data_IF_619339303870
#
_entry.id   IF_619339303870
#
_cell.length_a   1.000
_cell.length_b   1.000
_cell.length_c   1.000
_cell.angle_alpha   90.00
_cell.angle_beta   90.00
_cell.angle_gamma   90.00
#
_symmetry.space_group_name_H-M   'P 1'
#
loop_
_entity.id
_entity.type
_entity.pdbx_description
1 polymer ?
#
# COMPACT_ATOMS: atom_id res chain seq x y z
N UNK A 1 33.79 36.37 -22.28
CA UNK A 1 32.76 35.77 -21.53
C UNK A 1 32.44 34.91 -20.39
N UNK A 2 32.21 35.28 -19.34
CA UNK A 2 32.34 34.39 -18.04
C UNK A 2 31.87 33.37 -17.65
N UNK A 3 31.80 32.53 -16.97
CA UNK A 3 32.10 31.40 -16.39
C UNK A 3 30.49 30.87 -16.67
N UNK A 4 30.35 29.39 -15.77
CA UNK A 4 30.97 28.87 -14.46
C UNK A 4 31.10 27.22 -14.51
N UNK A 5 32.47 26.73 -14.17
CA UNK A 5 33.40 25.96 -13.28
C UNK A 5 32.61 25.65 -12.37
N UNK A 6 31.95 23.85 -13.00
CA UNK A 6 32.23 22.95 -12.10
C UNK A 6 33.20 21.85 -11.57
N UNK A 7 34.07 22.55 -10.68
CA UNK A 7 34.97 22.63 -10.05
C UNK A 7 35.16 20.62 -10.14
N UNK A 8 36.24 20.06 -10.34
CA UNK A 8 36.35 18.44 -10.03
C UNK A 8 37.32 19.04 -8.63
N UNK A 9 36.18 19.03 -7.72
CA UNK A 9 37.63 18.70 -6.95
C UNK A 9 37.53 16.93 -6.22
N UNK A 10 38.69 16.68 -6.53
CA UNK A 10 39.33 15.52 -6.21
C UNK A 10 38.94 14.71 -5.03
N UNK A 11 38.62 14.17 -4.94
CA UNK A 11 38.63 13.05 -3.76
C UNK A 11 40.07 13.01 -2.87
N UNK A 12 39.95 13.74 -1.80
CA UNK A 12 41.10 14.05 -1.18
C UNK A 12 40.81 13.01 -0.26
N UNK A 13 41.40 12.03 0.28
CA UNK A 13 41.49 10.97 1.73
C UNK A 13 41.66 11.90 2.60
N UNK A 14 40.84 12.15 3.68
CA UNK A 14 40.74 12.80 4.97
C UNK A 14 40.33 11.88 6.06
N UNK A 15 41.24 10.70 6.65
CA UNK A 15 41.64 10.70 8.11
C UNK A 15 42.32 11.57 8.66
N UNK A 16 41.58 12.18 9.41
CA UNK A 16 42.24 13.39 10.32
C UNK A 16 41.12 14.48 11.38
N UNK A 17 41.45 14.19 12.86
CA UNK A 17 40.74 14.71 13.85
C UNK A 17 39.46 15.32 13.64
N UNK A 18 38.75 15.71 14.32
CA UNK A 18 38.09 16.20 15.07
C UNK A 18 38.75 17.52 15.44
N UNK A 19 38.25 18.75 15.18
CA UNK A 19 38.62 20.18 15.45
C UNK A 19 37.52 20.59 15.67
N UNK A 20 37.75 21.04 17.00
CA UNK A 20 35.99 21.80 17.45
C UNK A 20 36.43 23.24 16.96
N UNK A 21 35.95 23.76 16.38
CA UNK A 21 35.65 25.22 15.40
C UNK A 21 35.09 25.59 16.39
N UNK A 22 35.00 26.96 16.98
CA UNK A 22 34.53 28.03 18.31
C UNK A 22 34.42 29.08 16.91
N UNK A 23 33.56 28.68 16.46
CA UNK A 23 32.52 30.10 15.98
C UNK A 23 31.57 29.49 15.34
N UNK A 24 30.33 29.92 16.21
CA UNK A 24 29.15 29.71 16.22
C UNK A 24 28.43 30.10 14.70
N UNK A 25 28.43 29.71 13.54
CA UNK A 25 27.85 29.64 12.21
C UNK A 25 27.58 28.48 11.73
N UNK A 26 26.34 27.47 12.05
CA UNK A 26 26.58 26.32 11.29
C UNK A 26 26.22 26.55 10.17
N UNK A 27 27.30 25.66 9.66
CA UNK A 27 27.52 25.30 8.21
C UNK A 27 25.98 25.13 7.28
N UNK A 28 25.03 25.99 6.26
CA UNK A 28 23.81 25.94 5.93
C UNK A 28 23.92 24.74 5.37
N UNK A 29 24.75 23.78 5.05
CA UNK A 29 24.34 22.17 4.47
C UNK A 29 24.76 21.31 5.25
N UNK A 30 24.75 21.43 6.81
CA UNK A 30 23.88 21.37 7.68
C UNK A 30 22.74 20.66 8.05
N UNK A 31 21.80 22.18 7.42
CA UNK A 31 20.46 22.28 7.62
C UNK A 31 19.20 21.23 6.45
N UNK A 32 20.82 20.96 5.12
CA UNK A 32 20.10 19.94 4.68
C UNK A 32 20.14 18.44 5.02
N UNK A 33 19.88 18.26 6.19
CA UNK A 33 19.75 17.04 6.99
C UNK A 33 17.91 17.38 7.15
N UNK A 34 17.57 17.23 6.16
CA UNK A 34 16.59 16.40 5.54
C UNK A 34 15.32 16.24 6.21
N UNK A 35 14.32 16.79 5.51
CA UNK A 35 12.95 16.60 5.18
C UNK A 35 12.69 15.10 5.02
N UNK A 36 13.46 14.58 4.41
CA UNK A 36 13.49 13.36 4.04
C UNK A 36 13.52 11.97 5.43
N UNK A 37 14.38 12.48 6.47
CA UNK A 37 14.94 11.99 7.55
C UNK A 37 13.58 11.45 8.65
N UNK A 38 12.33 12.21 8.05
CA UNK A 38 11.24 12.31 9.18
C UNK A 38 10.12 11.84 8.47
N UNK A 39 9.97 12.04 7.32
CA UNK A 39 9.16 12.05 6.33
C UNK A 39 8.97 10.55 6.10
N UNK A 40 10.49 9.74 5.63
CA UNK A 40 10.24 8.18 5.27
C UNK A 40 9.42 7.33 6.66
N UNK A 41 10.54 7.40 7.71
CA UNK A 41 9.95 6.52 8.73
C UNK A 41 8.21 6.85 9.06
N UNK A 42 7.55 7.81 8.73
CA UNK A 42 6.43 8.54 9.54
C UNK A 42 5.30 8.32 8.32
N UNK A 43 5.74 8.16 7.34
CA UNK A 43 4.95 6.99 5.80
C UNK A 43 4.97 6.26 6.60
N UNK A 44 6.26 5.09 6.46
CA UNK A 44 6.26 3.52 6.91
C UNK A 44 5.11 3.11 7.70
N UNK A 45 5.07 4.03 8.96
CA UNK A 45 3.93 3.95 10.17
C UNK A 45 2.83 3.89 9.36
N UNK A 46 2.10 5.00 8.75
CA UNK A 46 1.34 5.68 8.10
C UNK A 46 0.38 3.91 7.05
N UNK A 47 1.10 3.58 6.35
CA UNK A 47 1.66 2.52 5.41
C UNK A 47 1.31 1.37 6.21
N UNK A 48 1.61 0.77 7.50
CA UNK A 48 1.68 0.04 8.26
C UNK A 48 -0.35 0.27 8.79
N UNK A 49 -0.35 1.05 9.53
CA UNK A 49 -1.54 0.95 9.62
C UNK A 49 -3.04 1.71 8.64
N UNK A 50 -2.66 2.12 7.61
CA UNK A 50 -3.64 1.83 6.87
C UNK A 50 -3.22 0.52 5.94
N UNK A 51 -2.55 -0.22 5.94
CA UNK A 51 -2.52 -1.60 5.34
C UNK A 51 -3.37 -2.45 6.46
N UNK A 52 -3.06 -2.49 7.67
CA UNK A 52 -3.75 -2.96 8.59
C UNK A 52 -5.15 -2.59 8.74
N UNK A 53 -5.57 -1.12 8.74
CA UNK A 53 -7.15 -1.25 8.51
C UNK A 53 -7.50 -1.65 7.14
N UNK A 54 -7.36 -1.71 6.24
CA UNK A 54 -7.59 -2.62 4.83
C UNK A 54 -7.82 -4.28 5.37
N UNK A 55 -6.63 -4.75 5.77
CA UNK A 55 -6.58 -6.19 5.90
C UNK A 55 -7.43 -6.86 6.69
N UNK A 56 -7.65 -5.75 8.28
CA UNK A 56 -9.04 -5.91 9.63
C UNK A 56 -10.17 -6.60 8.82
N UNK A 57 -10.67 -5.71 8.26
CA UNK A 57 -12.15 -5.60 7.65
C UNK A 57 -12.27 -7.23 6.34
N UNK A 58 -11.28 -6.78 5.59
CA UNK A 58 -11.12 -7.70 4.43
C UNK A 58 -11.00 -9.10 5.02
N UNK A 59 -10.54 -9.45 6.35
CA UNK A 59 -10.33 -10.43 6.53
C UNK A 59 -11.29 -11.17 7.27
N UNK A 60 -12.44 -9.97 7.98
CA UNK A 60 -13.28 -10.17 8.93
C UNK A 60 -14.52 -10.63 7.83
N UNK A 61 -14.93 -9.90 6.32
CA UNK A 61 -15.76 -10.18 5.41
C UNK A 61 -15.43 -11.44 4.59
N UNK A 62 -14.11 -11.67 4.60
CA UNK A 62 -14.10 -12.94 4.05
C UNK A 62 -13.97 -14.06 4.60
N UNK A 63 -13.62 -13.95 5.85
CA UNK A 63 -14.32 -14.95 7.52
C UNK A 63 -15.60 -15.16 7.09
N UNK A 64 -16.82 -14.18 7.29
CA UNK A 64 -18.00 -14.19 7.43
C UNK A 64 -18.38 -15.10 5.91
N UNK A 65 -18.12 -14.53 5.11
CA UNK A 65 -18.38 -15.19 3.38
C UNK A 65 -18.10 -16.45 3.49
N UNK A 66 -16.95 -16.66 4.17
CA UNK A 66 -16.30 -18.23 4.37
C UNK A 66 -17.35 -19.20 4.53
N UNK A 67 -18.18 -18.99 5.65
CA UNK A 67 -18.54 -19.41 6.74
C UNK A 67 -20.44 -19.21 6.64
N UNK A 68 -20.61 -18.62 5.29
CA UNK A 68 -22.18 -18.47 4.78
C UNK A 68 -23.05 -20.16 4.65
N UNK A 69 -24.09 -20.13 4.88
CA UNK A 69 -24.91 -21.32 4.91
C UNK A 69 -24.67 -21.79 3.38
N UNK A 70 -23.71 -23.15 3.18
CA UNK A 70 -23.66 -23.27 1.59
C UNK A 70 -22.05 -24.42 1.42
N UNK A 71 -21.98 -25.83 1.45
CA UNK A 71 -20.94 -26.66 1.82
C UNK A 71 -19.75 -25.93 0.70
N UNK A 72 -19.59 -25.04 -0.08
CA UNK A 72 -18.32 -24.14 -0.49
C UNK A 72 -18.16 -22.88 -0.44
N UNK A 73 -17.48 -22.48 0.65
CA UNK A 73 -16.86 -21.23 0.69
C UNK A 73 -16.91 -20.23 0.10
N UNK A 74 -17.76 -19.19 0.12
CA UNK A 74 -18.47 -18.24 -0.76
C UNK A 74 -17.28 -16.78 -0.35
N UNK A 75 -16.99 -16.08 -1.97
CA UNK A 75 -16.36 -14.94 -1.46
C UNK A 75 -17.10 -14.04 -2.42
N UNK A 76 -17.28 -12.50 -1.21
CA UNK A 76 -17.20 -11.88 -2.02
C UNK A 76 -17.71 -10.66 -2.89
N UNK A 77 -15.85 -11.18 -3.73
CA UNK A 77 -15.88 -10.50 -5.05
C UNK A 77 -15.81 -11.42 -6.00
N UNK A 78 -15.64 -10.66 -7.48
CA UNK A 78 -16.34 -11.39 -8.15
C UNK A 78 -17.41 -12.17 -8.56
N UNK A 79 -18.54 -11.63 -7.68
CA UNK A 79 -19.76 -12.37 -8.24
C UNK A 79 -20.48 -13.12 -9.66
N UNK A 80 -20.87 -14.43 -9.79
CA UNK A 80 -20.61 -14.71 -11.28
C UNK A 80 -21.66 -13.98 -11.77
N UNK A 81 -21.99 -13.64 -12.88
CA UNK A 81 -23.06 -13.36 -13.51
C UNK A 81 -24.40 -14.30 -14.13
N UNK A 82 -23.70 -15.83 -14.14
CA UNK A 82 -24.46 -16.80 -14.42
C UNK A 82 -25.58 -17.18 -13.88
N UNK A 83 -26.75 -17.28 -14.38
CA UNK A 83 -27.97 -17.28 -14.25
C UNK A 83 -29.02 -17.44 -13.68
N UNK A 84 -30.34 -16.25 -14.52
CA UNK A 84 -31.53 -16.36 -13.97
C UNK A 84 -32.11 -17.28 -12.74
N UNK A 85 -31.36 -17.56 -12.05
CA UNK A 85 -31.83 -18.41 -10.73
C UNK A 85 -31.95 -17.39 -9.80
N UNK A 86 -32.97 -17.31 -8.46
CA UNK A 86 -33.75 -16.34 -7.59
C UNK A 86 -31.98 -15.81 -6.79
N UNK A 87 -32.32 -14.35 -6.72
CA UNK A 87 -31.23 -14.08 -5.61
C UNK A 87 -31.00 -15.04 -4.21
N UNK A 88 -29.59 -16.00 -4.22
CA UNK A 88 -30.09 -16.89 -3.71
C UNK A 88 -28.18 -17.94 -3.77
N UNK A 89 -28.12 -17.92 -4.89
CA UNK A 89 -27.06 -19.50 -4.82
C UNK A 89 -26.00 -19.57 -5.64
N UNK A 90 -25.19 -18.13 -6.48
CA UNK A 90 -24.17 -18.33 -6.68
C UNK A 90 -23.04 -16.76 -6.53
N UNK A 91 -22.49 -16.88 -5.57
CA UNK A 91 -21.38 -16.02 -5.40
C UNK A 91 -20.18 -16.47 -6.35
N UNK A 92 -19.14 -15.79 -5.99
CA UNK A 92 -17.71 -16.33 -6.44
C UNK A 92 -17.32 -17.80 -6.15
N UNK A 93 -17.43 -18.55 -6.22
CA UNK A 93 -16.74 -19.77 -6.00
C UNK A 93 -15.09 -19.92 -5.74
N UNK A 94 -14.80 -18.65 -6.02
CA UNK A 94 -13.26 -18.83 -5.73
C UNK A 94 -12.49 -18.35 -4.10
N UNK A 95 -13.21 -18.96 -2.90
CA UNK A 95 -12.36 -18.23 -1.70
C UNK A 95 -10.95 -17.76 -1.74
N UNK A 96 -10.31 -18.67 -2.84
CA UNK A 96 -8.84 -18.41 -2.92
C UNK A 96 -8.74 -17.04 -3.06
N UNK A 97 -9.20 -16.36 -4.31
CA UNK A 97 -9.06 -14.59 -4.26
C UNK A 97 -9.84 -13.71 -2.90
N UNK A 98 -10.84 -14.47 -2.13
CA UNK A 98 -10.78 -13.32 -1.54
C UNK A 98 -9.76 -13.35 -0.03
N UNK A 99 -9.34 -14.82 0.05
CA UNK A 99 -8.27 -15.19 1.37
C UNK A 99 -6.92 -14.13 0.72
N UNK A 100 -6.77 -14.46 -0.44
CA UNK A 100 -5.10 -13.45 -1.09
C UNK A 100 -5.37 -12.14 -1.14
N UNK A 101 -6.72 -11.62 -1.32
CA UNK A 101 -6.73 -10.31 -0.95
C UNK A 101 -7.17 -9.90 0.63
N UNK A 102 -7.52 -10.60 1.04
CA UNK A 102 -7.31 -10.73 2.85
C UNK A 102 -6.06 -10.72 3.41
N UNK A 103 -5.44 -11.21 3.14
CA UNK A 103 -4.27 -12.53 3.91
C UNK A 103 -2.95 -12.27 3.14
N UNK A 104 -2.75 -11.80 2.14
CA UNK A 104 -1.66 -11.59 1.47
C UNK A 104 -1.25 -10.02 1.38
N UNK A 105 -2.06 -8.88 2.18
CA UNK A 105 -1.28 -7.66 2.46
C UNK A 105 -0.32 -7.99 3.99
N UNK A 106 -0.21 -9.37 4.19
CA UNK A 106 0.58 -9.55 5.30
C UNK A 106 2.00 -9.40 5.00
N UNK A 107 2.43 -9.99 3.80
CA UNK A 107 3.41 -9.53 3.66
C UNK A 107 4.25 -8.18 3.18
N UNK A 108 3.14 -7.10 2.78
CA UNK A 108 3.52 -5.73 2.79
C UNK A 108 4.00 -5.45 3.88
N UNK A 109 3.01 -5.66 5.08
CA UNK A 109 3.51 -5.23 6.43
C UNK A 109 4.51 -5.46 7.03
N UNK A 110 4.90 -6.68 6.88
CA UNK A 110 5.86 -7.44 7.46
C UNK A 110 7.14 -6.92 6.26
N UNK A 111 7.19 -6.69 5.58
CA UNK A 111 8.27 -5.44 4.30
C UNK A 111 8.32 -4.42 5.17
N UNK A 112 7.27 -3.12 5.54
CA UNK A 112 7.47 -2.07 5.91
C UNK A 112 8.19 -2.42 7.35
N UNK A 113 7.62 -3.44 8.37
CA UNK A 113 8.24 -3.38 9.90
C UNK A 113 10.03 -3.44 9.45
N UNK A 114 10.38 -4.84 8.80
CA UNK A 114 11.60 -5.10 8.20
C UNK A 114 12.35 -3.97 7.83
N UNK A 115 11.89 -2.92 6.45
CA UNK A 115 12.42 -1.88 5.99
C UNK A 115 12.79 -0.67 7.33
N UNK A 116 11.23 -0.72 8.32
CA UNK A 116 11.65 0.68 9.07
C UNK A 116 12.49 -0.02 9.88
N UNK A 117 13.12 -1.16 10.82
CA UNK A 117 14.02 -1.65 10.99
C UNK A 117 15.38 -1.56 11.05
N UNK A 118 15.72 -2.03 9.30
CA UNK A 118 16.68 -1.76 8.69
C UNK A 118 17.46 -0.12 8.69
N UNK A 119 16.40 0.66 8.66
CA UNK A 119 16.34 2.18 7.92
C UNK A 119 16.87 2.84 9.34
N UNK A 120 16.23 2.27 10.80
CA UNK A 120 17.01 2.92 12.01
C UNK A 120 18.15 1.97 12.78
N UNK A 121 18.67 0.85 11.83
CA UNK A 121 20.28 0.02 11.98
C UNK A 121 21.00 0.43 11.39
N UNK A 122 20.67 1.39 9.85
CA UNK A 122 21.57 1.93 9.06
C UNK A 122 22.10 3.59 9.50
N UNK A 123 20.66 3.88 10.09
CA UNK A 123 20.92 5.36 10.51
C UNK A 123 22.16 5.30 12.01
N UNK A 124 22.28 4.47 12.15
CA UNK A 124 22.32 4.56 13.78
C UNK A 124 24.07 3.98 13.54
N UNK A 125 24.53 3.57 12.27
CA UNK A 125 25.74 3.13 12.10
C UNK A 125 26.10 4.33 11.51
N UNK A 126 27.02 5.44 12.40
CA UNK A 126 27.66 6.52 11.70
C UNK A 126 28.70 6.40 10.15
N UNK A 127 28.51 5.24 9.95
CA UNK A 127 29.84 5.36 8.56
C UNK A 127 27.97 5.46 6.97
N UNK A 128 28.58 6.50 6.40
CA UNK A 128 28.51 6.93 5.21
C UNK A 128 27.66 5.89 4.90
N UNK A 129 26.11 5.09 4.70
CA UNK A 129 25.88 3.83 3.86
C UNK A 129 26.69 4.05 2.54
N UNK A 130 27.28 3.07 2.82
CA UNK A 130 28.14 2.55 1.15
C UNK A 130 26.94 2.51 0.17
N UNK A 131 26.90 2.61 -0.99
CA UNK A 131 25.63 3.26 -1.60
C UNK A 131 24.51 1.57 -1.93
N UNK A 132 25.56 0.45 -1.84
CA UNK A 132 24.43 -0.85 -2.07
C UNK A 132 23.57 -1.03 -0.76
N UNK A 133 23.23 -0.59 0.05
CA UNK A 133 22.39 -0.99 1.02
C UNK A 133 21.11 -0.13 0.79
N UNK A 134 21.52 1.59 0.35
CA UNK A 134 20.41 2.13 -0.06
C UNK A 134 19.54 1.48 -1.41
N UNK A 135 20.13 0.71 -2.52
CA UNK A 135 19.64 -0.03 -3.44
C UNK A 135 19.03 -1.10 -3.12
N UNK A 136 19.07 -1.76 -1.88
CA UNK A 136 18.55 -3.12 -1.17
C UNK A 136 17.54 -2.26 -0.86
N UNK A 137 17.46 -1.47 0.24
CA UNK A 137 16.09 -0.90 0.48
C UNK A 137 15.32 -0.38 -0.63
N UNK A 138 15.41 0.68 -1.35
CA UNK A 138 15.19 1.18 -2.42
C UNK A 138 13.75 -0.37 -3.15
N UNK A 139 14.64 -1.40 -3.66
CA UNK A 139 14.36 -2.40 -3.99
C UNK A 139 13.25 -3.10 -3.25
N UNK A 140 13.90 -3.34 -2.12
CA UNK A 140 12.96 -4.27 -1.24
C UNK A 140 11.14 -3.06 -0.99
N UNK A 141 11.66 -1.75 -1.08
CA UNK A 141 10.34 -0.87 -0.86
C UNK A 141 9.27 -1.27 -2.52
N UNK A 142 10.25 -0.74 -3.50
CA UNK A 142 9.26 -0.79 -4.51
C UNK A 142 8.47 -2.46 -4.69
N UNK A 143 9.30 -3.63 -4.19
CA UNK A 143 8.65 -4.76 -4.51
C UNK A 143 7.67 -5.46 -3.44
N UNK A 144 7.57 -4.34 -2.36
CA UNK A 144 6.74 -4.46 -1.34
C UNK A 144 5.31 -3.60 -1.85
N UNK A 145 5.90 -1.91 -2.47
CA UNK A 145 4.54 -1.48 -2.66
C UNK A 145 4.19 -2.26 -4.18
N UNK A 146 4.73 -2.97 -5.39
CA UNK A 146 3.98 -3.21 -6.12
C UNK A 146 2.74 -4.28 -5.54
N UNK A 147 3.67 -4.99 -5.07
CA UNK A 147 3.25 -6.36 -4.07
C UNK A 147 1.87 -5.87 -3.62
N UNK A 148 2.13 -4.87 -2.84
CA UNK A 148 0.72 -4.12 -2.47
C UNK A 148 -0.33 -3.91 -3.36
N UNK A 149 0.44 -2.91 -4.48
CA UNK A 149 -0.61 -2.51 -5.62
C UNK A 149 -1.55 -3.22 -6.32
N UNK A 150 -1.06 -4.79 -6.38
CA UNK A 150 -1.74 -5.65 -7.21
C UNK A 150 -2.57 -6.40 -6.17
N UNK A 151 -2.23 -6.15 -4.84
CA UNK A 151 -3.77 -6.68 -3.95
C UNK A 151 -4.63 -5.67 -4.03
N UNK A 152 -4.87 -4.25 -4.16
CA UNK A 152 -5.11 -3.07 -4.19
C UNK A 152 -6.24 -2.89 -5.19
N UNK A 153 -5.31 -3.52 -6.50
CA UNK A 153 -5.97 -3.97 -8.09
C UNK A 153 -6.60 -4.87 -7.70
N UNK A 154 -6.74 -6.36 -7.29
CA UNK A 154 -7.67 -6.95 -6.85
C UNK A 154 -8.80 -6.89 -6.90
N UNK A 155 -8.61 -6.15 -5.20
CA UNK A 155 -9.86 -5.89 -4.58
C UNK A 155 -10.63 -4.34 -5.48
N UNK A 156 -9.92 -3.67 -5.89
CA UNK A 156 -10.94 -2.93 -6.83
C UNK A 156 -11.77 -3.19 -8.09
N UNK A 157 -10.57 -4.47 -8.77
CA UNK A 157 -11.45 -4.86 -9.90
C UNK A 157 -13.03 -5.91 -9.21
N UNK A 158 -12.50 -7.21 -8.75
CA UNK A 158 -13.41 -8.02 -7.62
C UNK A 158 -14.59 -6.94 -7.48
N UNK A 159 -14.12 -5.82 -6.29
CA UNK A 159 -15.41 -5.42 -6.15
C UNK A 159 -16.64 -4.44 -6.80
N UNK A 160 -15.55 -3.87 -8.42
CA UNK A 160 -16.42 -3.40 -9.70
C UNK A 160 -17.07 -4.49 -10.37
N UNK A 161 -16.70 -5.66 -10.35
CA UNK A 161 -17.34 -6.54 -11.03
C UNK A 161 -18.42 -7.27 -10.34
N UNK A 162 -18.06 -7.42 -8.97
CA UNK A 162 -19.19 -7.73 -8.13
C UNK A 162 -20.64 -6.56 -8.11
N UNK A 163 -20.07 -5.35 -8.08
CA UNK A 163 -21.18 -4.14 -8.07
C UNK A 163 -21.64 -3.86 -9.52
N UNK A 164 -21.51 -4.32 -10.70
CA UNK A 164 -21.34 -4.21 -11.95
C UNK A 164 -22.31 -5.92 -12.23
N UNK A 165 -22.46 -6.31 -11.91
CA UNK A 165 -23.01 -7.62 -11.85
C UNK A 165 -24.36 -7.50 -10.94
N UNK A 166 -24.29 -7.18 -9.55
CA UNK A 166 -25.76 -6.56 -8.71
C UNK A 166 -26.35 -5.69 -9.72
N UNK A 167 -25.69 -4.22 -10.26
CA UNK A 167 -26.77 -3.94 -11.02
C UNK A 167 -27.00 -4.09 -12.62
N UNK A 168 -26.18 -4.74 -12.78
CA UNK A 168 -26.75 -5.60 -14.37
C UNK A 168 -28.03 -6.55 -14.17
N UNK A 169 -28.03 -7.42 -12.98
CA UNK A 169 -29.14 -8.28 -12.96
C UNK A 169 -30.52 -7.47 -12.84
N UNK A 170 -30.61 -5.82 -12.60
CA UNK A 170 -31.71 -5.65 -12.69
C UNK A 170 -32.81 -5.39 -14.14
N UNK A 171 -32.04 -5.52 -15.10
CA UNK A 171 -31.94 -5.12 -16.41
C UNK A 171 -33.59 -6.72 -16.40
N UNK A 172 -33.61 -7.49 -15.97
CA UNK A 172 -33.93 -8.93 -16.17
C UNK A 172 -35.08 -9.28 -15.27
N UNK A 173 -35.13 -8.29 -14.27
CA UNK A 173 -36.42 -8.70 -12.94
C UNK A 173 -37.14 -6.94 -12.54
N UNK A 174 -37.67 -7.39 -12.92
CA UNK A 174 -39.09 -6.08 -12.82
C UNK A 174 -39.67 -5.79 -11.32
N UNK A 175 -39.38 -6.93 -10.38
CA UNK A 175 -39.62 -6.46 -8.93
C UNK A 175 -38.63 -6.40 -7.81
N UNK A 176 -37.37 -6.44 -8.43
CA UNK A 176 -36.14 -5.96 -7.35
C UNK A 176 -34.77 -5.31 -8.48
N UNK A 177 -35.37 -3.92 -8.38
CA UNK A 177 -34.29 -3.05 -9.11
C UNK A 177 -33.63 -2.35 -7.81
N UNK A 178 -32.21 -2.76 -7.69
CA UNK A 178 -30.98 -2.46 -6.73
C UNK A 178 -31.29 -1.06 -7.41
N UNK A 179 -31.36 0.30 -6.91
CA UNK A 179 -30.19 1.27 -7.41
C UNK A 179 -29.23 2.24 -7.23
N UNK A 180 -28.63 0.80 -5.82
CA UNK A 180 -27.48 0.86 -5.50
C UNK A 180 -26.55 -0.34 -5.69
N UNK A 181 -25.37 -0.61 -5.26
CA UNK A 181 -24.94 -1.58 -5.39
C UNK A 181 -24.72 -1.67 -3.73
N UNK A 182 -24.72 -0.78 -2.65
CA UNK A 182 -24.97 -1.20 -1.48
C UNK A 182 -26.40 -1.59 -1.41
N UNK A 183 -27.38 -1.23 -2.26
CA UNK A 183 -28.57 -2.02 -1.91
C UNK A 183 -28.95 -3.96 -2.22
N UNK A 184 -28.08 -4.28 -2.87
CA UNK A 184 -27.94 -5.43 -3.57
C UNK A 184 -27.05 -6.26 -2.43
N UNK A 185 -25.79 -5.65 -1.68
CA UNK A 185 -24.65 -5.98 -0.70
C UNK A 185 -25.21 -6.25 0.56
N UNK A 186 -26.65 -5.15 0.96
CA UNK A 186 -26.97 -5.20 2.26
C UNK A 186 -28.29 -6.06 2.07
N UNK A 187 -28.77 -6.24 1.25
CA UNK A 187 -29.77 -7.56 0.69
C UNK A 187 -29.17 -8.70 1.20
N UNK A 188 -28.24 -8.61 0.80
CA UNK A 188 -27.26 -10.39 0.70
C UNK A 188 -26.86 -11.00 2.23
N UNK A 189 -26.58 -9.47 2.86
CA UNK A 189 -26.12 -9.70 4.24
C UNK A 189 -27.25 -10.11 5.08
N UNK A 190 -28.32 -9.54 4.77
CA UNK A 190 -29.63 -9.66 5.71
C UNK A 190 -29.76 -11.55 4.95
N UNK A 191 -29.82 -11.80 3.73
CA UNK A 191 -30.01 -13.06 3.75
C UNK A 191 -29.24 -14.06 4.11
N UNK A 192 -27.53 -14.05 4.06
CA UNK A 192 -27.00 -14.92 4.77
C UNK A 192 -26.88 -15.00 6.16
N UNK A 193 -27.34 -13.84 6.98
CA UNK A 193 -27.50 -13.51 8.47
C UNK A 193 -26.04 -13.10 8.72
N UNK A 194 -25.86 -11.97 7.87
CA UNK A 194 -24.15 -11.56 8.08
C UNK A 194 -24.21 -10.87 9.34
N UNK A 195 -22.78 -11.09 10.36
CA UNK A 195 -22.37 -10.03 11.40
C UNK A 195 -22.37 -8.69 11.27
N UNK A 196 -21.65 -8.58 9.64
CA UNK A 196 -20.67 -7.05 9.31
C UNK A 196 -21.12 -6.84 7.68
N UNK A 197 -21.50 -5.55 7.67
CA UNK A 197 -22.16 -5.14 6.89
C UNK A 197 -20.81 -5.00 5.84
N UNK A 198 -21.25 -5.74 4.73
CA UNK A 198 -20.09 -6.12 3.53
C UNK A 198 -19.79 -5.02 2.94
N UNK A 199 -20.60 -3.88 2.55
CA UNK A 199 -20.31 -2.43 2.24
C UNK A 199 -19.74 -1.82 2.61
N UNK A 200 -19.70 -1.55 4.17
CA UNK A 200 -19.20 -0.69 4.81
C UNK A 200 -17.33 -1.43 4.81
N UNK A 201 -17.01 -2.70 5.24
CA UNK A 201 -16.44 -2.93 5.26
C UNK A 201 -15.12 -2.93 4.46
N UNK A 202 -15.94 -3.48 2.79
CA UNK A 202 -15.19 -3.21 1.37
C UNK A 202 -14.79 -1.59 0.99
N UNK A 203 -15.35 -0.73 1.91
CA UNK A 203 -15.24 0.60 1.61
C UNK A 203 -13.93 0.82 2.63
N UNK A 204 -14.48 0.56 3.94
CA UNK A 204 -12.66 1.03 4.66
C UNK A 204 -11.74 0.11 4.08
N UNK A 205 -11.54 -0.98 3.81
CA UNK A 205 -10.62 -1.52 2.74
C UNK A 205 -9.74 -1.21 1.75
N UNK A 206 -10.84 -0.52 1.15
CA UNK A 206 -10.78 0.03 -0.32
C UNK A 206 -10.05 1.25 -0.17
N UNK A 207 -10.03 2.10 1.23
CA UNK A 207 -9.92 3.62 1.79
C UNK A 207 -8.37 3.09 2.18
N UNK A 208 -8.02 1.83 2.94
CA UNK A 208 -7.06 1.90 3.76
C UNK A 208 -6.42 1.10 2.62
N UNK A 209 -6.42 0.13 1.95
CA UNK A 209 -5.09 -0.15 0.87
C UNK A 209 -4.61 1.04 -0.18
N UNK A 210 -5.59 2.13 -0.47
CA UNK A 210 -5.22 2.95 -1.82
C UNK A 210 -4.55 3.94 -1.14
N UNK A 211 -4.99 4.35 0.65
CA UNK A 211 -4.10 5.03 1.44
C UNK A 211 -3.07 4.42 1.52
N UNK A 212 -2.55 3.24 1.98
CA UNK A 212 -1.25 2.83 2.37
C UNK A 212 -0.45 2.94 0.59
N UNK A 213 -1.34 2.24 -0.20
CA UNK A 213 -0.24 2.83 -1.58
C UNK A 213 0.10 4.38 -2.16
N UNK A 214 -0.35 5.18 -1.92
CA UNK A 214 0.00 6.67 -2.28
C UNK A 214 1.11 6.84 -1.08
N UNK A 215 1.21 6.01 0.37
CA UNK A 215 2.34 6.31 1.14
C UNK A 215 3.49 5.35 0.98
N UNK A 216 3.52 3.96 0.28
CA UNK A 216 4.47 3.69 -0.40
C UNK A 216 5.04 4.20 -1.73
N UNK A 217 4.39 4.49 -3.01
CA UNK A 217 4.66 6.22 -3.76
C UNK A 217 5.67 6.99 -3.05
N UNK A 218 5.12 7.44 -2.09
CA UNK A 218 5.86 8.65 -1.20
C UNK A 218 7.05 8.54 -0.73
N UNK A 219 7.04 6.71 -0.32
CA UNK A 219 8.19 6.56 0.56
C UNK A 219 9.20 6.14 -0.84
N UNK A 220 9.06 5.30 -2.12
CA UNK A 220 10.30 4.94 -2.88
C UNK A 220 10.13 6.88 -3.56
N UNK A 221 9.48 7.23 -3.79
CA UNK A 221 9.88 9.00 -4.52
C UNK A 221 11.19 9.61 -3.86
N UNK A 222 10.74 9.45 -2.47
CA UNK A 222 11.56 10.32 -1.37
C UNK A 222 13.12 9.77 -1.30
N UNK A 223 13.37 7.92 -1.62
CA UNK A 223 14.07 7.65 -1.59
C UNK A 223 15.33 7.23 -3.23
N UNK A 224 14.14 8.01 -4.47
CA UNK A 224 14.83 8.02 -5.52
C UNK A 224 15.45 9.93 -5.29
N UNK A 225 14.89 10.44 -4.91
CA UNK A 225 15.30 11.65 -4.74
C UNK A 225 16.61 11.72 -3.62
N UNK A 226 16.59 11.25 -2.69
CA UNK A 226 17.63 11.05 -1.82
C UNK A 226 19.07 10.40 -2.79
N UNK A 227 18.78 9.04 -3.42
CA UNK A 227 19.61 8.77 -4.08
C UNK A 227 20.09 9.63 -5.38
N UNK A 228 19.09 10.49 -6.06
CA UNK A 228 19.69 11.60 -7.15
C UNK A 228 20.66 12.52 -6.13
N UNK A 229 20.03 12.95 -5.05
CA UNK A 229 21.04 14.15 -4.39
C UNK A 229 22.62 13.50 -3.99
N UNK A 230 22.51 12.33 -3.32
CA UNK A 230 23.62 11.37 -2.98
C UNK A 230 24.86 11.58 -4.12
N UNK A 231 24.14 11.41 -5.39
CA UNK A 231 24.81 11.64 -6.59
C UNK A 231 25.47 12.87 -7.45
N UNK A 232 24.83 13.92 -6.75
CA UNK A 232 25.41 15.05 -7.48
C UNK A 232 24.64 15.28 -8.89
N UNK A 233 23.61 14.71 -8.71
CA UNK A 233 23.14 14.62 -10.61
C UNK A 233 21.58 16.01 -10.21
N UNK A 234 21.54 16.38 -9.89
CA UNK A 234 20.80 17.73 -9.56
C UNK A 234 20.38 18.29 -11.08
N UNK A 235 21.40 18.36 -11.98
CA UNK A 235 20.98 19.20 -12.27
C UNK A 235 19.86 18.34 -14.20
N UNK A 236 19.39 17.47 -13.84
CA UNK A 236 18.10 16.54 -14.76
C UNK A 236 16.89 16.37 -14.20
N UNK A 237 16.51 16.98 -13.07
CA UNK A 237 14.84 17.29 -12.29
C UNK A 237 14.33 18.76 -12.68
#
# INVERSE_FOLDING_TARGET
MNAASCGLHQMSSYKGAYQPTTTGWADPQDEEVTLSSFVAPLLLVLVIIFTAMGMIPMAMTTKDWANSDGSEGQCMLYASLTQYQAIGDTWGSDIGTCSFVAYGTILPILGAVLLLTLYYILRGRETPASSSWWRVFTAGALAFGLFHLIIVCMLTDGYTRTCLAILGNNANLDKYQYRKCSDGLGSRDSNYNHNYPTQQMLTVALVGYWVATFGWIGIVWAMVINMLHAKGLYCLL
#
